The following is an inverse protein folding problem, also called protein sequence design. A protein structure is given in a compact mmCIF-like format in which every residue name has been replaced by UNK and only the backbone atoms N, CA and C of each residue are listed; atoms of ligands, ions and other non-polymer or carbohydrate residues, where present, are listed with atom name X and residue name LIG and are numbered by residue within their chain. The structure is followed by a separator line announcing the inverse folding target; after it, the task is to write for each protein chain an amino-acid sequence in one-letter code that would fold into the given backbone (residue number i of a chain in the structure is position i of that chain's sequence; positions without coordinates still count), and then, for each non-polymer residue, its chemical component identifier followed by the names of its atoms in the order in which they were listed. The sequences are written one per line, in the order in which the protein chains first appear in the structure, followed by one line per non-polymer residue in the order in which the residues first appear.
data_IF_206211772518
#
_entry.id   IF_206211772518
#
_cell.length_a   1.000
_cell.length_b   1.000
_cell.length_c   1.000
_cell.angle_alpha   90.00
_cell.angle_beta   90.00
_cell.angle_gamma   90.00
#
_symmetry.space_group_name_H-M   'P 1'
#
loop_
_entity.id
_entity.type
_entity.pdbx_description
1 polymer ?
#
# COMPACT_ATOMS: atom_id res chain seq x y z
N UNK A 1 -21.24 23.90 29.65
CA UNK A 1 -20.50 24.41 28.58
C UNK A 1 -19.15 24.52 28.64
N UNK A 2 -18.20 24.57 29.21
CA UNK A 2 -16.29 24.53 28.74
C UNK A 2 -16.04 23.54 28.53
N UNK A 3 -16.59 22.24 29.24
CA UNK A 3 -16.67 20.78 28.74
C UNK A 3 -16.55 20.11 27.91
N UNK A 4 -18.23 20.25 27.29
CA UNK A 4 -18.53 20.15 26.36
C UNK A 4 -18.06 20.94 24.40
N UNK A 5 -17.41 22.02 24.91
CA UNK A 5 -16.09 22.49 23.54
C UNK A 5 -15.42 22.11 23.98
N UNK A 6 -14.41 21.70 24.66
CA UNK A 6 -13.50 20.83 24.98
C UNK A 6 -13.59 19.56 24.12
N UNK A 7 -14.44 18.89 24.41
CA UNK A 7 -14.41 17.75 23.78
C UNK A 7 -14.40 17.84 22.49
N UNK A 8 -15.95 18.56 21.52
CA UNK A 8 -15.91 19.15 20.44
C UNK A 8 -14.50 19.47 19.57
N UNK A 9 -13.96 19.87 19.91
CA UNK A 9 -12.53 20.67 19.93
C UNK A 9 -11.52 19.27 19.77
N UNK A 10 -11.75 18.90 20.75
CA UNK A 10 -10.61 17.25 20.31
C UNK A 10 -11.20 16.26 19.73
N UNK A 11 -12.22 16.29 19.14
CA UNK A 11 -12.98 15.25 18.17
C UNK A 11 -12.83 15.84 17.02
N UNK A 12 -12.88 17.07 16.50
CA UNK A 12 -12.79 17.53 15.62
C UNK A 12 -10.92 17.54 15.01
N UNK A 13 -10.52 17.74 16.13
CA UNK A 13 -8.27 17.61 15.99
C UNK A 13 -9.06 16.07 15.30
N UNK A 14 -9.19 15.13 16.24
CA UNK A 14 -8.85 14.05 15.71
C UNK A 14 -9.62 13.56 14.12
N UNK A 15 -10.84 13.75 14.10
CA UNK A 15 -11.16 13.68 12.32
C UNK A 15 -9.91 14.55 11.55
N UNK A 16 -9.91 15.45 11.97
CA UNK A 16 -8.78 16.40 11.01
C UNK A 16 -7.36 15.87 10.64
N UNK A 17 -7.07 15.19 11.89
CA UNK A 17 -5.62 14.16 11.67
C UNK A 17 -5.98 13.35 11.06
N UNK A 18 -6.88 12.71 10.91
CA UNK A 18 -7.54 11.29 10.54
C UNK A 18 -7.76 11.15 8.90
N UNK A 19 -8.22 12.76 8.30
CA UNK A 19 -8.65 13.18 7.09
C UNK A 19 -7.28 13.59 6.43
N UNK A 20 -6.42 14.28 7.19
CA UNK A 20 -4.96 14.42 6.78
C UNK A 20 -4.44 13.12 6.62
N UNK A 21 -4.04 12.36 7.13
CA UNK A 21 -3.00 10.67 7.28
C UNK A 21 -4.13 10.25 5.93
N UNK A 22 -5.16 10.19 5.33
CA UNK A 22 -5.85 9.59 4.88
C UNK A 22 -5.46 10.12 3.24
N UNK A 23 -5.82 11.48 3.47
CA UNK A 23 -5.30 12.77 2.39
C UNK A 23 -3.67 12.47 2.09
N UNK A 24 -3.08 11.69 2.78
CA UNK A 24 -1.27 11.19 2.57
C UNK A 24 -1.21 10.26 1.96
N UNK A 25 -1.74 9.52 2.71
CA UNK A 25 -1.65 8.07 2.42
C UNK A 25 -2.17 6.87 0.92
N UNK A 26 -3.18 7.75 0.38
CA UNK A 26 -4.14 7.53 -0.46
C UNK A 26 -3.65 7.60 -1.58
N UNK A 27 -2.63 8.93 -1.87
CA UNK A 27 -2.10 9.38 -3.32
C UNK A 27 -0.73 8.68 -3.35
N UNK A 28 -0.23 8.38 -1.98
CA UNK A 28 1.33 7.75 -1.99
C UNK A 28 1.12 6.71 -2.16
N UNK A 29 0.38 5.47 -1.59
CA UNK A 29 0.14 4.05 -2.17
C UNK A 29 0.01 4.06 -3.80
N UNK A 30 -1.17 4.69 -4.25
CA UNK A 30 -1.39 4.90 -5.37
C UNK A 30 -0.08 4.94 -6.60
N UNK A 31 1.03 6.16 -6.17
CA UNK A 31 2.08 6.38 -6.79
C UNK A 31 2.83 5.12 -6.57
N UNK A 32 3.22 4.68 -5.36
CA UNK A 32 3.65 3.14 -5.55
C UNK A 32 3.72 1.80 -5.81
N UNK A 33 2.09 1.67 -6.08
CA UNK A 33 1.49 0.67 -6.60
C UNK A 33 2.14 0.89 -8.54
N UNK A 34 1.96 1.88 -9.09
CA UNK A 34 2.41 2.20 -10.20
C UNK A 34 3.66 1.76 -10.62
N UNK A 35 4.42 2.24 -9.66
CA UNK A 35 6.10 1.74 -9.89
C UNK A 35 6.23 0.25 -9.69
N UNK A 36 5.90 -0.03 -9.01
CA UNK A 36 5.48 -1.68 -8.75
C UNK A 36 4.91 -2.36 -10.17
N UNK A 37 3.98 -2.34 -10.43
CA UNK A 37 3.79 -2.43 -11.90
C UNK A 37 4.49 -2.15 -13.25
N UNK A 38 5.31 -0.99 -13.01
CA UNK A 38 6.68 -0.74 -14.49
C UNK A 38 7.47 -1.63 -14.11
N UNK A 39 7.89 -2.06 -12.84
CA UNK A 39 8.86 -2.68 -12.27
C UNK A 39 8.79 -4.00 -12.51
N UNK A 40 7.64 -4.82 -12.35
CA UNK A 40 7.06 -6.14 -12.89
C UNK A 40 7.11 -6.09 -14.20
N UNK A 41 6.34 -5.13 -15.53
CA UNK A 41 6.45 -5.18 -16.50
C UNK A 41 8.25 -5.35 -17.48
N UNK A 42 8.95 -3.82 -16.79
CA UNK A 42 10.44 -3.78 -17.13
C UNK A 42 11.25 -5.65 -17.02
N UNK A 43 10.64 -6.03 -15.84
CA UNK A 43 11.75 -7.41 -15.29
C UNK A 43 11.44 -8.67 -15.97
N UNK A 44 9.91 -8.38 -16.80
CA UNK A 44 9.13 -9.61 -17.00
C UNK A 44 9.36 -10.66 -16.46
N UNK A 45 8.66 -9.90 -15.18
CA UNK A 45 8.03 -10.42 -13.42
C UNK A 45 6.73 -10.95 -13.53
N UNK A 46 6.00 -12.19 -12.93
CA UNK A 46 4.58 -12.05 -12.67
C UNK A 46 4.05 -11.27 -12.13
N UNK A 47 2.75 -10.97 -11.75
CA UNK A 47 2.14 -10.33 -11.06
C UNK A 47 2.29 -10.26 -9.80
N UNK A 48 3.04 -11.08 -9.35
CA UNK A 48 3.33 -11.08 -7.74
C UNK A 48 4.99 -10.86 -7.40
N UNK A 49 5.35 -10.00 -8.63
CA UNK A 49 6.83 -9.74 -8.56
C UNK A 49 7.97 -10.66 -8.49
N UNK A 50 7.75 -12.33 -9.14
CA UNK A 50 8.53 -13.10 -9.07
C UNK A 50 8.64 -13.56 -10.61
N UNK A 51 9.81 -14.44 -10.43
CA UNK A 51 9.70 -15.12 -11.75
C UNK A 51 8.71 -15.75 -12.59
N UNK A 52 8.56 -15.78 -13.80
CA UNK A 52 7.65 -15.56 -14.56
C UNK A 52 7.28 -17.72 -14.26
N UNK A 53 8.00 -18.84 -14.43
CA UNK A 53 7.86 -19.85 -14.16
C UNK A 53 7.86 -20.14 -12.52
N UNK A 54 7.22 -19.37 -11.61
CA UNK A 54 7.96 -19.67 -10.21
C UNK A 54 6.33 -20.49 -9.88
N UNK A 55 6.46 -21.31 -9.50
CA UNK A 55 5.80 -22.48 -9.15
C UNK A 55 4.62 -22.45 -7.52
N UNK A 56 3.72 -22.48 -7.75
CA UNK A 56 3.44 -22.00 -5.98
C UNK A 56 2.56 -23.56 -5.20
N UNK A 57 3.72 -24.00 -4.56
CA UNK A 57 2.49 -24.96 -4.01
C UNK A 57 1.81 -25.42 -2.98
N UNK A 58 1.17 -23.98 -2.46
CA UNK A 58 0.26 -23.78 -1.60
C UNK A 58 -0.74 -22.74 -1.92
N UNK A 59 -1.10 -22.75 -3.29
CA UNK A 59 -2.16 -22.28 -4.16
C UNK A 59 -1.63 -20.78 -4.32
N UNK A 60 -2.15 -19.73 -4.99
CA UNK A 60 -1.44 -18.07 -5.25
C UNK A 60 -1.04 -17.38 -3.92
N UNK A 61 0.00 -16.29 -4.50
CA UNK A 61 0.76 -15.70 -3.18
C UNK A 61 -0.83 -15.38 -2.44
N UNK A 62 -1.46 -14.27 -2.84
CA UNK A 62 -2.52 -13.34 -3.03
C UNK A 62 -3.86 -13.37 -3.52
N UNK A 63 -4.78 -13.15 -2.55
CA UNK A 63 -6.46 -13.40 -3.24
C UNK A 63 -6.75 -11.95 -3.60
N UNK A 64 -6.29 -10.74 -3.80
CA UNK A 64 -7.05 -9.20 -3.58
C UNK A 64 -5.53 -8.65 -4.24
N UNK A 65 -6.03 -7.52 -5.11
CA UNK A 65 -4.77 -7.16 -5.71
C UNK A 65 -4.20 -6.11 -4.40
N UNK A 66 -4.68 -5.47 -3.59
CA UNK A 66 -4.35 -4.83 -2.05
C UNK A 66 -3.04 -6.14 -1.85
N UNK A 67 -3.55 -7.31 -1.64
CA UNK A 67 -3.28 -8.32 -0.66
C UNK A 67 -1.83 -8.66 -1.55
N UNK A 68 -1.58 -8.34 -3.29
CA UNK A 68 -0.75 -8.50 -4.33
C UNK A 68 0.60 -8.03 -3.68
N UNK A 69 0.44 -6.37 -3.56
CA UNK A 69 0.97 -5.23 -3.60
C UNK A 69 1.79 -5.42 -2.14
N UNK A 70 1.04 -5.83 -1.19
CA UNK A 70 1.73 -6.27 0.21
C UNK A 70 2.55 -7.21 -0.42
N UNK A 71 1.87 -8.17 -0.41
CA UNK A 71 3.14 -9.46 -1.09
C UNK A 71 4.29 -9.45 -1.20
N UNK A 72 4.15 -8.36 -2.47
CA UNK A 72 5.76 -7.91 -3.50
C UNK A 72 5.93 -6.97 -2.13
N UNK A 73 5.85 -5.86 -1.72
CA UNK A 73 6.52 -5.26 -0.85
C UNK A 73 7.13 -5.89 0.41
N UNK A 74 6.60 -7.09 1.01
CA UNK A 74 7.03 -7.83 1.74
C UNK A 74 8.05 -8.86 1.22
N UNK A 75 8.23 -9.11 0.08
CA UNK A 75 9.35 -10.40 -0.44
C UNK A 75 10.59 -9.07 -1.14
N UNK A 76 10.10 -7.76 -0.91
CA UNK A 76 11.31 -6.79 -1.64
C UNK A 76 11.95 -6.14 -0.97
N UNK A 77 12.47 -5.93 0.08
CA UNK A 77 11.83 -4.83 1.24
C UNK A 77 13.25 -4.18 0.90
N UNK A 78 13.56 -4.04 0.07
CA UNK A 78 14.66 -3.09 -0.72
C UNK A 78 14.54 -1.94 -1.61
N UNK A 79 13.38 -2.40 -2.30
CA UNK A 79 12.35 -1.76 -3.17
C UNK A 79 12.76 -1.43 -4.24
N UNK A 80 13.45 -2.50 -5.22
CA UNK A 80 14.02 -2.33 -6.52
C UNK A 80 12.98 -1.41 -7.44
N UNK A 81 11.75 -0.89 -6.95
CA UNK A 81 10.81 -0.04 -8.21
C UNK A 81 11.43 1.32 -7.70
N UNK A 82 12.06 1.90 -6.98
CA UNK A 82 11.97 2.98 -6.27
C UNK A 82 13.49 3.81 -6.81
N UNK A 83 14.38 2.85 -8.07
CA UNK A 83 15.29 3.30 -8.42
C UNK A 83 14.86 4.40 -10.06
#
# INVERSE_FOLDING_TARGET
MRKTLMIIGLVLGIVALGLAFYLYLVPKFKAENRQIDSWISANHLNKYGDPQNTAYSNGQPCKTTRDCYDYIKKMHPDKPWEK
#
